data_IF_937983882402
#
_entry.id   IF_937983882402
#
_cell.length_a   1.000
_cell.length_b   1.000
_cell.length_c   1.000
_cell.angle_alpha   90.00
_cell.angle_beta   90.00
_cell.angle_gamma   90.00
#
_symmetry.space_group_name_H-M   'P 1'
#
loop_
_entity.id
_entity.type
_entity.pdbx_description
1 polymer ?
#
# COMPACT_ATOMS: atom_id res chain seq x y z
N UNK A 1 -5.09 18.79 -5.04
CA UNK A 1 -6.34 17.53 -4.77
C UNK A 1 -7.26 17.03 -5.73
N UNK A 2 -6.58 15.90 -6.13
CA UNK A 2 -7.07 14.71 -6.85
C UNK A 2 -8.17 14.34 -6.44
N UNK A 3 -8.62 14.25 -7.62
CA UNK A 3 -10.10 13.25 -6.92
C UNK A 3 -9.91 11.94 -6.81
N UNK A 4 -10.40 10.87 -5.93
CA UNK A 4 -10.35 9.98 -5.83
C UNK A 4 -10.99 9.19 -6.81
N UNK A 5 -11.45 7.89 -7.33
CA UNK A 5 -12.43 7.32 -8.26
C UNK A 5 -12.62 5.84 -7.00
N UNK A 6 -14.06 5.57 -7.48
CA UNK A 6 -14.62 4.36 -6.85
C UNK A 6 -14.26 3.25 -8.19
N UNK A 7 -13.68 2.03 -7.66
CA UNK A 7 -13.83 1.07 -8.32
C UNK A 7 -14.48 -0.07 -7.91
N UNK A 8 -15.24 -0.91 -8.88
CA UNK A 8 -15.86 -2.20 -8.21
C UNK A 8 -15.06 -3.14 -8.23
N UNK A 9 -15.43 -3.94 -7.33
CA UNK A 9 -14.57 -4.81 -6.80
C UNK A 9 -14.91 -6.20 -7.76
N UNK A 10 -14.43 -6.29 -9.54
CA UNK A 10 -14.37 -7.23 -10.51
C UNK A 10 -12.89 -7.68 -10.47
N UNK A 11 -12.67 -8.28 -10.80
CA UNK A 11 -11.16 -8.67 -11.21
C UNK A 11 -10.74 -7.49 -12.54
N UNK A 12 -10.94 -6.80 -13.02
CA UNK A 12 -10.76 -5.71 -13.57
C UNK A 12 -10.69 -4.48 -12.47
N UNK A 13 -11.02 -4.43 -12.10
CA UNK A 13 -11.14 -2.94 -11.07
C UNK A 13 -10.38 -3.41 -9.53
N UNK A 14 -9.69 -4.61 -9.71
CA UNK A 14 -8.53 -5.15 -8.79
C UNK A 14 -7.58 -5.27 -9.67
N UNK A 15 -7.49 -5.36 -10.82
CA UNK A 15 -6.02 -5.37 -11.75
C UNK A 15 -6.01 -3.90 -12.24
N UNK A 16 -6.96 -2.26 -12.19
CA UNK A 16 -6.59 -1.66 -11.87
C UNK A 16 -6.42 -0.67 -10.40
N UNK A 17 -6.33 -1.27 -9.58
CA UNK A 17 -6.21 -0.97 -8.28
C UNK A 17 -4.55 -1.48 -8.14
N UNK A 18 -4.21 -2.53 -8.41
CA UNK A 18 -2.97 -3.19 -8.38
C UNK A 18 -2.34 -2.34 -9.71
N UNK A 19 -2.41 -1.81 -10.89
CA UNK A 19 -1.98 -0.81 -11.49
C UNK A 19 -1.30 0.39 -10.93
N UNK A 20 -2.28 1.08 -10.08
CA UNK A 20 -2.43 2.27 -9.38
C UNK A 20 -0.85 2.09 -7.79
N UNK A 21 -1.34 0.87 -7.88
CA UNK A 21 -0.11 0.56 -6.84
C UNK A 21 1.16 0.17 -7.38
N UNK A 22 1.40 -0.08 -8.13
CA UNK A 22 2.53 -1.11 -8.79
C UNK A 22 3.00 0.94 -9.51
N UNK A 23 2.35 1.89 -10.20
CA UNK A 23 2.42 3.25 -10.33
C UNK A 23 3.37 3.95 -9.22
N UNK A 24 3.24 3.41 -8.24
CA UNK A 24 3.60 4.27 -6.79
C UNK A 24 2.28 5.03 -6.52
N UNK A 25 1.13 4.89 -6.67
CA UNK A 25 0.16 5.64 -6.33
C UNK A 25 -0.78 4.78 -4.73
N UNK A 26 -1.66 4.95 -4.44
CA UNK A 26 -1.97 4.44 -2.89
C UNK A 26 -3.77 4.33 -3.37
N UNK A 27 -4.19 3.04 -2.52
CA UNK A 27 -5.43 2.82 -2.53
C UNK A 27 -5.76 2.72 -1.61
N UNK A 28 -7.30 3.17 -1.17
CA UNK A 28 -8.40 2.59 -0.30
C UNK A 28 -8.90 1.42 -0.67
N UNK A 29 -8.81 0.93 0.38
CA UNK A 29 -9.24 -0.73 0.54
C UNK A 29 -10.07 -1.13 1.56
N UNK A 30 -11.16 -1.77 1.26
CA UNK A 30 -12.06 -2.05 2.44
C UNK A 30 -11.27 -3.72 3.47
N UNK A 31 -11.75 -3.29 4.58
CA UNK A 31 -11.09 -4.35 5.20
C UNK A 31 -12.55 -4.76 6.24
N UNK A 32 -12.43 -6.18 7.12
CA UNK A 32 -13.35 -6.62 7.84
C UNK A 32 -13.89 -5.26 9.12
N UNK A 33 -12.86 -4.38 9.24
CA UNK A 33 -13.13 -3.28 10.39
C UNK A 33 -13.10 -2.37 9.85
N UNK A 34 -12.29 -1.25 8.82
CA UNK A 34 -12.00 -0.33 8.99
C UNK A 34 -11.43 -0.44 7.10
N UNK A 35 -11.46 1.10 6.61
CA UNK A 35 -10.85 0.86 5.51
C UNK A 35 -9.23 1.52 5.68
N UNK A 36 -9.04 0.11 4.85
CA UNK A 36 -7.29 0.13 4.87
C UNK A 36 -6.98 1.49 3.76
N UNK A 37 -5.52 1.93 3.75
CA UNK A 37 -5.04 2.83 2.67
C UNK A 37 -3.63 1.87 2.76
N UNK A 38 -3.78 1.33 1.45
CA UNK A 38 -2.44 0.84 0.92
C UNK A 38 -1.26 1.76 -0.35
N UNK A 39 -0.20 1.20 -0.46
CA UNK A 39 0.59 1.49 -1.04
C UNK A 39 1.75 0.37 -1.14
N UNK A 40 2.61 0.52 -2.47
CA UNK A 40 3.34 -0.77 -2.66
C UNK A 40 4.73 -0.87 -1.47
N UNK A 41 4.68 -2.02 -0.91
CA UNK A 41 5.42 -1.98 0.60
C UNK A 41 6.91 -2.24 0.30
N UNK A 42 7.41 -2.20 -1.37
CA UNK A 42 9.10 -1.75 -1.46
C UNK A 42 9.17 -0.42 -2.07
N UNK A 43 8.03 0.29 -2.34
CA UNK A 43 8.51 1.74 -3.15
C UNK A 43 8.80 2.40 -1.63
N UNK A 44 9.68 3.51 -1.09
CA UNK A 44 9.85 4.25 -0.74
C UNK A 44 8.79 5.43 -0.19
N UNK A 45 9.18 5.61 -1.89
CA UNK A 45 8.05 6.85 -2.16
C UNK A 45 6.67 7.11 -1.69
N UNK A 46 5.92 5.55 -2.42
CA UNK A 46 4.54 5.23 -2.03
C UNK A 46 4.36 5.13 -1.10
N UNK A 47 5.36 4.61 0.21
CA UNK A 47 5.36 4.31 1.63
C UNK A 47 5.05 5.79 2.14
N UNK A 48 6.17 6.74 1.81
CA UNK A 48 6.19 8.15 2.16
C UNK A 48 4.34 8.76 1.85
N UNK A 49 3.76 8.45 0.91
CA UNK A 49 2.72 9.30 -0.05
C UNK A 49 1.85 8.38 1.80
N UNK A 50 1.43 7.09 1.69
CA UNK A 50 0.90 6.79 2.59
C UNK A 50 0.71 7.65 4.16
N UNK A 51 2.32 7.98 4.15
CA UNK A 51 2.44 8.95 6.06
C UNK A 51 2.06 10.26 5.67
N UNK A 52 2.14 10.80 4.41
CA UNK A 52 1.70 12.34 4.27
C UNK A 52 0.27 12.29 4.07
N UNK A 53 -0.81 11.09 3.39
CA UNK A 53 -1.78 11.31 3.20
C UNK A 53 -2.73 10.81 4.40
N UNK A 54 -2.17 10.38 5.60
CA UNK A 54 -2.62 9.69 6.67
C UNK A 54 -2.61 11.03 7.71
N UNK A 55 -1.91 11.83 7.61
CA UNK A 55 -0.87 12.39 8.85
C UNK A 55 -0.40 11.58 10.01
N UNK A 56 -0.02 10.79 9.58
CA UNK A 56 0.96 9.38 10.58
C UNK A 56 2.27 10.31 10.61
N UNK A 57 2.53 10.01 12.11
CA UNK A 57 3.98 9.95 12.55
C UNK A 57 4.81 9.00 11.93
N UNK A 58 6.06 9.56 11.52
CA UNK A 58 7.25 8.15 11.16
C UNK A 58 7.71 7.23 12.08
N UNK A 59 7.36 7.23 12.88
CA UNK A 59 7.69 6.38 14.51
C UNK A 59 6.38 5.38 14.27
N UNK A 60 5.34 5.23 13.97
CA UNK A 60 4.45 4.64 14.29
C UNK A 60 4.62 3.49 12.51
N UNK A 61 4.75 2.15 12.78
CA UNK A 61 5.04 1.55 11.58
C UNK A 61 3.82 1.09 10.73
N UNK A 62 3.74 1.00 9.65
CA UNK A 62 2.78 0.14 8.64
C UNK A 62 2.92 -1.08 8.63
N UNK A 63 1.23 -1.85 8.41
CA UNK A 63 1.31 -3.22 8.49
C UNK A 63 1.36 -3.50 7.11
N UNK A 64 2.61 -4.32 6.65
CA UNK A 64 2.73 -5.38 5.40
C UNK A 64 1.62 -5.97 5.42
N UNK A 65 1.11 -6.53 4.13
CA UNK A 65 0.21 -7.79 3.72
C UNK A 65 0.67 -8.12 2.79
N UNK A 66 0.35 -9.64 2.95
CA UNK A 66 0.85 -10.74 2.13
C UNK A 66 -0.20 -11.79 1.44
N UNK A 67 0.03 -12.24 0.65
CA UNK A 67 -1.36 -13.11 -0.73
C UNK A 67 -0.52 -14.44 -0.30
N UNK A 68 0.97 -14.45 0.58
CA UNK A 68 0.90 -15.77 0.67
C UNK A 68 1.30 -16.47 1.65
N UNK A 69 1.24 -17.74 2.62
CA UNK A 69 2.35 -17.77 3.91
C UNK A 69 3.61 -18.55 3.65
N UNK A 70 3.83 -18.76 2.38
CA UNK A 70 5.04 -18.65 1.53
C UNK A 70 6.19 -17.40 1.19
N UNK A 71 6.76 -17.07 2.58
CA UNK A 71 7.49 -15.74 2.66
C UNK A 71 8.81 -16.19 3.02
N UNK A 72 9.26 -17.29 1.73
CA UNK A 72 10.26 -17.83 1.33
C UNK A 72 11.64 -16.87 0.99
N UNK A 73 11.19 -15.51 0.85
CA UNK A 73 11.53 -13.95 1.05
C UNK A 73 10.87 -12.99 1.72
N UNK A 74 11.20 -13.20 3.32
CA UNK A 74 10.66 -12.31 3.85
C UNK A 74 11.95 -11.31 3.40
N UNK A 75 11.69 -10.14 2.50
CA UNK A 75 12.93 -9.34 2.59
C UNK A 75 13.08 -8.45 3.45
N UNK A 76 14.15 -8.54 4.07
CA UNK A 76 14.16 -7.49 4.82
C UNK A 76 14.19 -6.41 4.85
N UNK A 77 13.28 -5.69 5.09
CA UNK A 77 13.03 -4.61 5.05
C UNK A 77 13.92 -3.50 6.01
N UNK A 78 14.40 -4.27 6.66
CA UNK A 78 15.43 -3.10 7.47
C UNK A 78 17.05 -2.86 6.61
N UNK A 79 17.11 -4.26 5.51
CA UNK A 79 18.12 -4.36 4.29
C UNK A 79 17.44 -3.63 3.47
N UNK A 80 16.60 -2.83 3.09
CA UNK A 80 16.00 -1.72 2.24
C UNK A 80 16.59 -0.23 2.80
N UNK A 81 17.38 -0.05 3.46
CA UNK A 81 17.79 1.22 4.08
C UNK A 81 17.60 1.99 3.48
N UNK A 82 17.33 3.91 3.73
CA UNK A 82 16.76 4.31 3.23
C UNK A 82 18.24 4.90 2.26
N UNK A 83 17.47 5.03 1.25
CA UNK A 83 18.64 5.20 -0.50
C UNK A 83 19.20 6.60 0.34
#
# INVERSE_FOLDING_TARGET
MGVGRVLEPTPEGIREAADVLLAGGIVGLPTETVYGLAARASDVTAIARVFAAKDRPLFDPLIVHVGSPDLGELVDLAALGPA
#
